data_IF_705904696285
#
_entry.id   IF_705904696285
#
_cell.length_a   1.000
_cell.length_b   1.000
_cell.length_c   1.000
_cell.angle_alpha   90.00
_cell.angle_beta   90.00
_cell.angle_gamma   90.00
#
_symmetry.space_group_name_H-M   'P 1'
#
loop_
_entity.id
_entity.type
_entity.pdbx_description
1 polymer ?
#
# COMPACT_ATOMS: atom_id res chain seq x y z
N UNK A 1 -15.92 2.03 27.84
CA UNK A 1 -15.84 1.39 26.47
C UNK A 1 -16.40 0.00 26.38
N UNK A 2 -17.47 -0.73 25.74
CA UNK A 2 -18.48 -1.58 25.07
C UNK A 2 -18.25 -2.33 26.09
N UNK A 3 -16.88 -3.44 25.57
CA UNK A 3 -16.84 -4.39 26.19
C UNK A 3 -16.80 -5.69 24.99
N UNK A 4 -17.26 -5.18 23.83
CA UNK A 4 -17.56 -6.00 22.58
C UNK A 4 -15.85 -5.93 21.78
N UNK A 5 -15.85 -6.72 20.96
CA UNK A 5 -14.68 -7.01 19.42
C UNK A 5 -15.12 -6.07 18.87
N UNK A 6 -14.24 -5.45 18.07
CA UNK A 6 -14.60 -4.12 17.25
C UNK A 6 -15.42 -4.61 16.03
N UNK A 7 -14.87 -5.95 15.82
CA UNK A 7 -16.05 -6.41 14.11
C UNK A 7 -17.36 -6.60 14.86
N UNK A 8 -17.74 -7.24 15.98
CA UNK A 8 -19.02 -7.75 16.41
C UNK A 8 -19.97 -6.09 16.58
N UNK A 9 -18.76 -5.14 17.52
CA UNK A 9 -19.71 -3.96 17.85
C UNK A 9 -19.75 -3.11 16.26
N UNK A 10 -18.90 -2.87 15.47
CA UNK A 10 -19.48 -1.86 14.10
C UNK A 10 -20.60 -3.31 13.27
N UNK A 11 -20.95 -4.55 13.35
CA UNK A 11 -21.89 -5.36 12.82
C UNK A 11 -23.06 -4.73 13.18
N UNK A 12 -23.48 -4.76 14.63
CA UNK A 12 -24.63 -4.30 15.90
C UNK A 12 -24.66 -2.92 15.24
N UNK A 13 -23.71 -1.56 15.73
CA UNK A 13 -24.44 -0.43 15.71
C UNK A 13 -24.18 0.67 14.25
N UNK A 14 -23.44 0.01 13.25
CA UNK A 14 -23.26 0.49 12.33
C UNK A 14 -24.06 -0.17 11.20
N UNK A 15 -23.13 -1.78 10.57
CA UNK A 15 -23.54 -2.04 9.77
C UNK A 15 -25.31 -2.42 9.62
N UNK A 16 -25.64 -3.72 10.49
CA UNK A 16 -27.17 -4.08 10.78
C UNK A 16 -28.18 -2.57 10.96
N UNK A 17 -28.01 -1.41 11.71
CA UNK A 17 -28.99 -0.22 11.16
C UNK A 17 -28.71 0.06 10.20
N UNK A 18 -27.86 0.22 9.05
CA UNK A 18 -27.70 1.17 7.71
C UNK A 18 -28.06 -0.37 6.85
N UNK A 19 -28.21 -1.23 7.02
CA UNK A 19 -28.57 -2.48 6.54
C UNK A 19 -27.73 -2.77 5.20
N UNK A 20 -26.46 -2.63 5.68
CA UNK A 20 -24.99 -3.48 4.93
C UNK A 20 -24.62 -4.28 5.53
N UNK A 21 -25.60 -5.63 4.81
CA UNK A 21 -25.61 -6.70 4.60
C UNK A 21 -24.66 -7.51 4.27
N UNK A 22 -23.69 -7.01 3.12
CA UNK A 22 -22.08 -7.45 3.09
C UNK A 22 -20.77 -6.84 3.74
N UNK A 23 -21.33 -5.91 4.32
CA UNK A 23 -19.84 -5.23 4.88
C UNK A 23 -19.52 -6.41 6.24
N UNK A 24 -18.36 -6.45 6.53
CA UNK A 24 -17.24 -6.78 7.45
C UNK A 24 -16.25 -6.14 7.75
N UNK A 25 -16.17 -6.63 8.89
CA UNK A 25 -15.02 -6.15 9.73
C UNK A 25 -14.40 -7.12 10.81
N UNK A 26 -14.22 -8.30 10.57
CA UNK A 26 -13.55 -9.29 11.35
C UNK A 26 -12.92 -10.35 10.57
N UNK A 27 -12.84 -11.62 11.09
CA UNK A 27 -11.32 -12.82 10.72
C UNK A 27 -12.09 -13.11 9.56
N UNK A 28 -10.80 -13.92 9.03
CA UNK A 28 -10.02 -14.32 7.58
C UNK A 28 -11.86 -15.34 7.17
N UNK A 29 -12.70 -16.15 8.36
CA UNK A 29 -13.92 -17.12 7.93
C UNK A 29 -14.79 -16.07 6.88
N UNK A 30 -15.07 -14.70 7.20
CA UNK A 30 -15.92 -14.18 7.09
C UNK A 30 -15.53 -13.02 5.76
N UNK A 31 -13.99 -13.39 5.27
CA UNK A 31 -13.43 -12.31 3.77
C UNK A 31 -13.38 -13.31 3.04
N UNK A 32 -13.50 -15.24 3.33
CA UNK A 32 -13.75 -16.06 2.65
C UNK A 32 -15.06 -16.39 2.22
N UNK A 33 -16.25 -15.51 1.60
CA UNK A 33 -17.49 -15.78 1.06
C UNK A 33 -16.30 -16.04 -0.25
N UNK A 34 -17.78 -16.85 -0.83
CA UNK A 34 -16.98 -16.91 -2.57
C UNK A 34 -17.97 -15.95 -3.68
N UNK A 35 -17.88 -14.57 -3.14
CA UNK A 35 -18.60 -13.15 -3.40
C UNK A 35 -17.71 -12.33 -3.68
N UNK A 36 -16.74 -12.45 -3.30
CA UNK A 36 -15.17 -11.27 -2.94
C UNK A 36 -14.49 -11.32 -4.03
N UNK A 37 -14.54 -9.71 -4.75
CA UNK A 37 -13.74 -9.54 -5.65
C UNK A 37 -12.45 -9.88 -5.57
N UNK A 38 -11.25 -10.83 -6.01
CA UNK A 38 -9.86 -10.96 -5.87
C UNK A 38 -9.46 -9.58 -6.11
N UNK A 39 -8.06 -9.31 -5.01
CA UNK A 39 -7.39 -8.57 -4.96
C UNK A 39 -6.12 -8.59 -5.54
N UNK A 40 -5.69 -7.77 -6.27
CA UNK A 40 -4.06 -7.76 -7.17
C UNK A 40 -3.35 -7.07 -6.53
N UNK A 41 -2.33 -7.05 -6.52
CA UNK A 41 -0.77 -6.88 -6.12
C UNK A 41 -0.46 -6.81 -7.72
N UNK A 42 0.61 -4.96 -7.62
CA UNK A 42 1.38 -4.76 -8.60
C UNK A 42 2.58 -6.21 -8.78
N UNK A 43 2.98 -6.57 -9.93
CA UNK A 43 3.96 -7.71 -9.93
C UNK A 43 4.76 -7.15 -11.30
N UNK A 44 5.28 -6.72 -11.33
CA UNK A 44 6.74 -5.96 -11.96
C UNK A 44 5.61 -5.02 -13.63
N UNK A 45 4.80 -4.53 -13.06
CA UNK A 45 3.75 -3.52 -13.70
C UNK A 45 2.43 -4.66 -13.75
N UNK A 46 2.25 -5.69 -13.62
CA UNK A 46 0.76 -6.65 -13.93
C UNK A 46 0.48 -6.83 -12.70
N UNK A 47 -1.29 -6.70 -12.60
CA UNK A 47 -2.09 -6.70 -11.76
C UNK A 47 -2.11 -8.31 -11.59
N UNK A 48 -1.65 -8.71 -10.45
CA UNK A 48 -1.80 -10.26 -10.24
C UNK A 48 -2.60 -10.91 -9.27
N UNK A 49 -3.41 -11.09 -9.40
CA UNK A 49 -4.33 -12.01 -8.19
C UNK A 49 -3.72 -13.12 -7.60
N UNK A 50 -3.15 -12.71 -6.62
CA UNK A 50 -2.29 -14.05 -6.19
C UNK A 50 -2.51 -14.71 -5.22
N UNK A 51 -3.83 -14.38 -4.93
CA UNK A 51 -4.42 -15.34 -3.39
C UNK A 51 -3.96 -14.00 -1.90
N UNK A 52 -3.32 -13.01 -2.25
CA UNK A 52 -2.77 -12.60 -0.90
C UNK A 52 -3.83 -11.95 0.23
N UNK A 53 -3.88 -12.33 1.16
CA UNK A 53 -5.33 -12.02 2.53
C UNK A 53 -3.93 -11.73 3.64
N UNK A 54 -4.65 -10.51 3.74
CA UNK A 54 -4.15 -9.97 5.39
C UNK A 54 -4.06 -10.41 6.19
N UNK A 55 -3.05 -10.49 7.07
CA UNK A 55 -2.89 -11.23 8.19
C UNK A 55 -3.33 -10.45 9.50
N UNK A 56 -4.27 -11.50 9.99
CA UNK A 56 -4.85 -10.92 11.43
C UNK A 56 -3.97 -11.04 12.90
N UNK A 57 -3.73 -9.52 13.57
CA UNK A 57 -3.00 -10.00 14.96
C UNK A 57 -2.10 -8.51 15.36
N UNK A 58 -1.84 -8.90 16.85
CA UNK A 58 -1.41 -7.43 16.96
C UNK A 58 0.05 -7.21 16.34
N UNK A 59 0.41 -8.03 15.59
CA UNK A 59 1.82 -8.02 14.18
C UNK A 59 1.38 -7.17 13.35
N UNK A 60 0.14 -7.41 12.75
CA UNK A 60 -0.09 -6.82 11.96
C UNK A 60 -0.04 -5.35 11.55
N UNK A 61 0.51 -4.47 10.41
CA UNK A 61 0.50 -3.50 9.78
C UNK A 61 -0.71 -2.60 10.01
N UNK A 62 -1.58 -3.33 10.07
CA UNK A 62 -3.03 -2.53 10.32
C UNK A 62 -4.02 -3.64 10.67
N UNK A 63 -5.12 -3.27 10.93
CA UNK A 63 -6.49 -3.49 11.57
C UNK A 63 -7.90 -3.77 10.80
N UNK A 64 -8.89 -4.30 11.00
CA UNK A 64 -10.09 -4.08 10.56
C UNK A 64 -10.65 -2.48 10.84
N UNK A 65 -9.97 -2.01 12.10
CA UNK A 65 -10.45 -0.46 12.31
C UNK A 65 -9.58 0.74 12.14
N UNK A 66 -8.54 0.23 11.04
CA UNK A 66 -7.78 0.96 10.76
C UNK A 66 -7.82 1.00 8.97
N UNK A 67 -8.55 -0.10 8.56
CA UNK A 67 -8.57 0.18 6.84
C UNK A 67 -8.82 -1.40 6.57
N UNK A 68 -9.24 -2.40 7.25
CA UNK A 68 -9.28 -3.52 6.81
C UNK A 68 -11.09 -4.19 6.80
N UNK A 69 -12.04 -3.07 6.80
CA UNK A 69 -13.59 -3.11 6.53
C UNK A 69 -13.67 -3.22 5.22
N UNK A 70 -14.42 -4.19 5.10
CA UNK A 70 -14.74 -5.10 3.31
C UNK A 70 -15.80 -4.43 3.22
N UNK A 71 -16.83 -3.59 2.28
CA UNK A 71 -18.01 -3.57 1.84
C UNK A 71 -18.21 -3.63 0.36
N UNK A 72 -19.62 -4.11 -0.28
CA UNK A 72 -20.03 -3.87 -1.36
C UNK A 72 -20.49 -2.23 -1.78
N UNK A 73 -20.49 -1.65 -3.12
CA UNK A 73 -20.79 -0.60 -3.26
C UNK A 73 -22.55 0.03 -2.55
N UNK A 74 -23.32 -1.40 -2.54
CA UNK A 74 -24.20 -1.24 -2.14
C UNK A 74 -24.61 -0.87 -0.66
N UNK A 75 -23.01 -1.36 0.02
CA UNK A 75 -23.02 -1.08 1.71
C UNK A 75 -22.45 0.26 1.82
N UNK A 76 -22.02 1.25 0.91
CA UNK A 76 -20.86 1.91 0.53
C UNK A 76 -22.22 3.20 0.20
N UNK A 77 -23.34 2.95 -0.53
CA UNK A 77 -24.40 4.01 -0.78
C UNK A 77 -25.02 3.52 0.27
N UNK A 78 -25.36 2.82 1.27
CA UNK A 78 -26.30 3.34 2.63
C UNK A 78 -25.36 4.37 3.47
N UNK A 79 -23.62 3.69 3.59
CA UNK A 79 -23.13 4.45 4.64
C UNK A 79 -22.99 5.95 4.19
N UNK A 80 -22.90 6.42 2.96
CA UNK A 80 -22.72 7.89 2.61
C UNK A 80 -23.85 8.34 2.86
N UNK A 81 -25.20 7.93 2.16
CA UNK A 81 -26.11 8.75 2.96
C UNK A 81 -27.07 9.13 4.08
N UNK A 82 -26.61 7.72 5.11
CA UNK A 82 -26.48 8.22 6.73
C UNK A 82 -25.66 9.65 6.96
N UNK A 83 -24.54 9.83 6.21
CA UNK A 83 -24.33 11.19 6.39
C UNK A 83 -24.78 12.38 5.97
N UNK A 84 -24.94 12.38 4.64
CA UNK A 84 -26.38 13.03 4.06
C UNK A 84 -27.13 13.22 4.60
N UNK A 85 -28.13 12.26 5.27
CA UNK A 85 -29.00 11.90 6.41
C UNK A 85 -28.92 12.86 7.53
N UNK A 86 -27.78 13.12 7.79
CA UNK A 86 -27.37 13.93 9.35
C UNK A 86 -26.97 12.91 9.88
N UNK A 87 -26.34 11.51 10.29
CA UNK A 87 -26.25 10.48 10.80
C UNK A 87 -27.61 9.25 11.21
N UNK A 88 -28.78 9.70 10.61
CA UNK A 88 -29.97 9.14 10.45
C UNK A 88 -29.68 7.52 10.64
N UNK A 89 -30.27 6.96 11.62
CA UNK A 89 -29.68 5.47 11.80
C UNK A 89 -28.58 5.16 13.00
N UNK A 90 -28.15 5.86 12.83
CA UNK A 90 -26.52 5.53 13.66
C UNK A 90 -25.97 6.32 14.53
N UNK A 91 -25.83 7.69 13.90
CA UNK A 91 -25.88 8.78 15.14
C UNK A 91 -26.40 10.02 15.13
N UNK A 92 -26.28 11.28 15.35
CA UNK A 92 -27.40 12.13 15.69
C UNK A 92 -26.43 12.88 14.89
N UNK A 93 -27.36 14.33 14.84
CA UNK A 93 -26.59 15.49 13.70
C UNK A 93 -25.35 16.34 14.29
N UNK A 94 -25.48 16.60 15.82
CA UNK A 94 -24.25 17.00 16.23
C UNK A 94 -23.09 16.28 16.40
N UNK A 95 -23.33 15.05 16.78
CA UNK A 95 -22.05 14.06 16.15
C UNK A 95 -21.36 14.00 15.43
N UNK A 96 -22.27 13.71 14.07
CA UNK A 96 -21.90 14.32 12.31
C UNK A 96 -20.88 15.53 12.48
N UNK A 97 -21.61 16.51 13.05
CA UNK A 97 -20.59 17.68 12.99
C UNK A 97 -19.58 17.82 13.59
N UNK A 98 -19.62 17.43 15.18
CA UNK A 98 -18.58 17.31 15.65
C UNK A 98 -17.34 16.24 15.08
N UNK A 99 -17.94 15.22 14.09
CA UNK A 99 -16.72 14.28 13.94
C UNK A 99 -16.17 15.24 12.48
N UNK A 100 -16.58 15.87 11.65
CA UNK A 100 -16.57 16.96 10.70
C UNK A 100 -15.67 17.70 11.18
N UNK A 101 -16.01 18.84 11.57
CA UNK A 101 -15.73 20.04 12.62
C UNK A 101 -14.31 20.41 13.36
N UNK A 102 -14.60 19.46 14.39
CA UNK A 102 -13.67 18.95 15.38
C UNK A 102 -12.29 18.75 14.75
N UNK A 103 -11.62 19.69 13.64
CA UNK A 103 -10.76 19.21 13.07
C UNK A 103 -9.52 19.29 13.41
N UNK A 104 -8.32 18.82 12.97
CA UNK A 104 -6.86 20.10 13.05
C UNK A 104 -6.06 19.96 11.38
N UNK A 105 -5.75 21.25 11.41
CA UNK A 105 -5.02 21.74 9.65
C UNK A 105 -4.59 20.79 9.27
N UNK A 106 -4.35 19.85 8.48
CA UNK A 106 -2.94 19.07 7.74
C UNK A 106 -1.47 20.49 7.46
N UNK A 107 -1.06 20.00 7.90
CA UNK A 107 0.55 20.92 7.66
C UNK A 107 1.29 20.92 6.18
N UNK A 108 0.36 19.99 5.47
CA UNK A 108 1.17 19.94 4.51
C UNK A 108 0.50 20.33 3.16
N UNK A 109 -1.19 20.54 3.55
CA UNK A 109 -2.06 20.83 2.42
C UNK A 109 -3.17 21.75 2.84
N UNK A 110 -3.89 22.78 1.99
CA UNK A 110 -5.03 23.53 2.22
C UNK A 110 -6.37 22.54 3.11
N UNK A 111 -6.07 21.41 3.98
CA UNK A 111 -7.02 20.89 4.44
C UNK A 111 -7.05 20.53 5.27
N UNK A 112 -8.06 19.64 6.28
CA UNK A 112 -8.33 19.50 8.05
C UNK A 112 -8.59 18.50 8.04
N UNK A 113 -8.10 17.68 9.07
CA UNK A 113 -8.63 16.83 9.36
C UNK A 113 -9.41 16.17 10.44
N UNK A 114 -10.43 15.70 10.22
CA UNK A 114 -11.75 15.61 11.82
C UNK A 114 -11.46 13.57 11.99
N UNK A 115 -12.58 13.47 12.47
CA UNK A 115 -12.65 12.11 13.01
C UNK A 115 -13.18 11.06 11.95
N UNK A 116 -11.68 10.78 11.44
CA UNK A 116 -11.70 10.15 10.35
C UNK A 116 -12.55 10.57 8.60
N UNK A 117 -12.45 11.80 8.63
CA UNK A 117 -12.57 12.59 7.85
C UNK A 117 -11.52 13.93 7.26
N UNK A 118 -11.28 13.95 5.85
CA UNK A 118 -10.24 14.94 5.35
C UNK A 118 -11.34 15.59 5.09
N UNK A 119 -11.37 17.09 5.10
CA UNK A 119 -12.16 18.22 4.69
C UNK A 119 -11.24 19.45 4.00
N UNK A 120 -12.12 19.75 2.91
CA UNK A 120 -11.55 20.94 2.05
C UNK A 120 -12.49 22.01 1.88
N UNK A 121 -12.56 22.99 0.96
CA UNK A 121 -13.50 23.53 0.06
C UNK A 121 -12.84 23.75 -1.04
N UNK A 122 -13.85 23.94 -2.44
CA UNK A 122 -13.74 24.54 -3.44
C UNK A 122 -13.46 25.75 -3.20
N UNK A 123 -12.76 26.09 -4.87
CA UNK A 123 -12.67 27.40 -5.22
C UNK A 123 -13.97 28.57 -4.85
N UNK A 124 -15.05 27.82 -4.87
CA UNK A 124 -16.65 28.66 -4.11
C UNK A 124 -16.97 28.62 -2.87
N UNK A 125 -16.19 28.15 -2.36
CA UNK A 125 -16.73 27.71 -0.71
C UNK A 125 -17.14 26.53 -0.50
N UNK A 126 -17.75 25.60 -1.23
CA UNK A 126 -18.38 24.72 -1.49
C UNK A 126 -17.61 23.02 -0.46
N UNK A 127 -18.35 22.95 0.89
CA UNK A 127 -17.09 21.94 1.46
C UNK A 127 -17.24 20.48 0.83
N UNK A 128 -16.08 19.81 1.04
CA UNK A 128 -16.39 18.80 0.55
C UNK A 128 -15.66 17.75 1.64
N UNK A 129 -15.64 16.73 1.48
CA UNK A 129 -15.57 15.74 2.93
C UNK A 129 -15.21 14.44 2.03
N UNK A 130 -13.74 14.05 2.49
CA UNK A 130 -13.00 12.80 1.51
C UNK A 130 -12.58 11.63 2.61
N UNK A 131 -12.33 10.78 1.96
CA UNK A 131 -11.28 9.41 2.82
C UNK A 131 -10.72 9.03 1.51
N UNK A 132 -9.67 8.58 1.69
CA UNK A 132 -9.09 7.89 0.80
C UNK A 132 -8.75 6.34 1.59
N UNK A 133 -8.60 5.01 0.76
CA UNK A 133 -8.66 3.79 1.34
C UNK A 133 -7.48 3.39 0.49
N UNK A 134 -6.54 3.12 1.30
CA UNK A 134 -5.43 2.10 0.19
C UNK A 134 -4.79 1.20 1.29
N UNK A 135 -5.03 -0.27 0.87
CA UNK A 135 -4.27 -1.44 1.72
C UNK A 135 -3.50 -2.27 0.14
N UNK A 136 -2.89 -3.53 0.49
CA UNK A 136 -1.95 -4.29 -0.35
C UNK A 136 -2.71 -4.65 -1.64
N UNK A 137 -3.90 -4.86 -1.64
CA UNK A 137 -4.46 -5.22 -2.82
C UNK A 137 -5.93 -4.76 -3.35
N UNK A 138 -5.82 -3.62 -2.55
CA UNK A 138 -7.42 -2.79 -2.96
C UNK A 138 -6.96 -0.73 -2.73
N UNK A 139 -7.66 -0.35 -3.72
CA UNK A 139 -7.73 1.29 -3.45
C UNK A 139 -9.01 1.45 -2.82
N UNK A 140 -9.14 2.61 -2.52
CA UNK A 140 -11.10 3.47 -2.90
C UNK A 140 -10.95 4.37 -2.40
N UNK A 141 -12.13 5.58 -3.20
CA UNK A 141 -11.64 7.17 -2.73
C UNK A 141 -13.47 7.02 -2.08
N UNK A 142 -13.90 7.93 -1.26
CA UNK A 142 -15.13 8.24 -0.91
C UNK A 142 -14.91 10.05 -0.77
N UNK A 143 -16.23 10.65 -1.31
CA UNK A 143 -16.37 11.87 -0.78
C UNK A 143 -17.84 12.07 -0.88
N UNK A 144 -18.46 13.03 0.29
CA UNK A 144 -19.96 13.58 0.49
C UNK A 144 -19.62 15.32 -0.08
N UNK A 145 -20.48 15.86 -0.88
CA UNK A 145 -20.53 17.38 -1.02
C UNK A 145 -22.20 17.45 -0.37
N UNK A 146 -22.30 18.12 1.04
CA UNK A 146 -23.56 17.74 1.75
C UNK A 146 -24.43 19.61 0.91
N UNK A 147 -24.01 20.57 0.18
CA UNK A 147 -24.64 21.09 -0.21
C UNK A 147 -25.44 20.68 -1.58
N UNK A 148 -25.09 19.58 -2.03
CA UNK A 148 -25.50 18.94 -2.94
C UNK A 148 -26.11 17.95 -3.23
N UNK A 149 -26.57 17.52 -1.65
CA UNK A 149 -27.05 16.44 -1.35
C UNK A 149 -26.20 15.10 -2.38
N UNK A 150 -24.85 14.94 -2.35
CA UNK A 150 -23.98 14.11 -3.27
C UNK A 150 -23.16 13.58 -2.22
N UNK A 151 -22.89 12.25 -2.27
CA UNK A 151 -22.32 10.95 -2.16
C UNK A 151 -21.63 9.98 -3.29
N UNK A 152 -20.56 10.28 -3.43
CA UNK A 152 -19.43 9.50 -4.15
C UNK A 152 -18.60 8.20 -3.56
N UNK A 153 -18.73 6.89 -3.79
CA UNK A 153 -17.49 6.24 -4.09
C UNK A 153 -16.84 5.28 -5.21
N UNK A 154 -15.81 4.97 -4.91
CA UNK A 154 -15.13 4.62 -6.26
C UNK A 154 -14.14 3.74 -5.62
N UNK A 155 -14.24 2.29 -5.91
CA UNK A 155 -13.40 1.28 -5.49
C UNK A 155 -12.51 0.30 -6.65
N UNK A 156 -11.26 -0.13 -5.95
CA UNK A 156 -10.30 -0.54 -6.92
C UNK A 156 -9.93 -1.51 -6.46
N UNK A 157 -9.92 -3.11 -6.93
CA UNK A 157 -9.34 -4.04 -6.85
C UNK A 157 -8.02 -4.47 -7.08
N UNK A 158 -6.63 -3.39 -7.39
CA UNK A 158 -5.21 -3.72 -7.54
C UNK A 158 -4.93 -2.34 -6.76
N UNK A 159 -4.28 -2.64 -6.15
CA UNK A 159 -2.89 -1.60 -5.84
C UNK A 159 -1.67 -2.11 -6.02
N UNK A 160 -0.99 -0.79 -7.13
CA UNK A 160 -0.23 -0.34 -7.54
C UNK A 160 0.69 1.10 -7.10
N UNK A 161 1.73 0.97 -6.37
CA UNK A 161 2.36 2.37 -5.80
C UNK A 161 3.01 2.81 -6.76
N UNK A 162 3.05 2.44 -8.29
CA UNK A 162 4.43 2.50 -9.20
C UNK A 162 3.22 2.96 -10.05
N UNK A 163 2.63 4.31 -9.83
CA UNK A 163 1.86 4.93 -10.68
C UNK A 163 0.09 4.64 -11.15
N UNK A 164 -0.17 3.04 -10.74
CA UNK A 164 -1.67 2.47 -10.88
C UNK A 164 -2.26 3.23 -9.44
N UNK A 165 -2.08 3.60 -8.74
CA UNK A 165 -2.95 4.45 -7.08
C UNK A 165 -3.05 5.90 -7.87
N UNK A 166 -2.20 6.33 -8.17
CA UNK A 166 -2.08 7.79 -8.49
C UNK A 166 -3.09 7.89 -10.17
N UNK A 167 -3.21 7.02 -10.94
CA UNK A 167 -4.00 6.75 -11.91
C UNK A 167 -5.41 6.30 -11.67
N UNK A 168 -5.48 5.47 -10.48
CA UNK A 168 -7.15 5.79 -9.61
C UNK A 168 -7.60 6.95 -9.17
N UNK A 169 -6.94 7.71 -8.51
CA UNK A 169 -7.41 8.63 -7.59
C UNK A 169 -7.22 9.85 -8.76
N UNK A 170 -6.98 9.55 -9.74
CA UNK A 170 -7.20 10.61 -10.64
C UNK A 170 -8.33 10.23 -11.54
N UNK A 171 -8.85 8.85 -12.20
CA UNK A 171 -9.93 8.27 -12.34
C UNK A 171 -11.21 8.66 -11.62
N UNK A 172 -10.72 8.87 -10.04
CA UNK A 172 -11.91 9.23 -9.39
C UNK A 172 -12.14 10.81 -8.88
N UNK A 173 -10.97 11.76 -8.64
CA UNK A 173 -11.63 13.06 -9.36
C UNK A 173 -11.70 13.54 -10.25
N UNK A 174 -12.21 12.82 -11.42
CA UNK A 174 -12.44 13.10 -12.99
C UNK A 174 -13.83 12.82 -12.78
N UNK A 175 -14.19 11.30 -12.01
CA UNK A 175 -15.52 11.14 -11.71
C UNK A 175 -16.59 12.02 -10.70
N UNK A 176 -16.03 13.07 -9.82
CA UNK A 176 -16.01 13.61 -8.53
C UNK A 176 -16.40 14.67 -9.97
N UNK A 177 -15.53 15.27 -10.36
CA UNK A 177 -16.00 16.76 -11.52
C UNK A 177 -16.67 16.72 -11.92
N UNK A 178 -17.23 15.53 -13.16
CA UNK A 178 -18.31 15.25 -13.65
C UNK A 178 -19.98 15.08 -13.29
N UNK A 179 -19.51 14.67 -11.98
CA UNK A 179 -20.90 14.28 -11.34
C UNK A 179 -21.28 16.08 -10.66
N UNK A 180 -20.26 16.89 -10.57
CA UNK A 180 -20.91 18.35 -10.43
C UNK A 180 -20.91 19.26 -11.51
N UNK A 181 -20.88 18.55 -12.76
CA UNK A 181 -20.68 19.25 -14.05
C UNK A 181 -19.31 20.18 -14.37
N UNK A 182 -18.58 19.43 -13.77
CA UNK A 182 -17.14 19.94 -14.46
C UNK A 182 -16.93 19.04 -15.56
N UNK A 183 -15.37 19.21 -15.90
CA UNK A 183 -14.70 18.26 -16.86
C UNK A 183 -13.95 17.51 -16.57
N UNK A 184 -13.63 16.42 -16.82
CA UNK A 184 -12.02 15.72 -16.21
C UNK A 184 -11.05 16.23 -17.00
N UNK A 185 -9.84 15.67 -15.99
CA UNK A 185 -8.74 16.31 -16.90
C UNK A 185 -8.28 14.90 -17.07
N UNK A 186 -8.79 14.27 -17.53
CA UNK A 186 -8.11 12.55 -18.07
C UNK A 186 -6.99 11.95 -17.11
N UNK A 187 -7.27 10.44 -17.64
CA UNK A 187 -6.02 9.63 -16.62
C UNK A 187 -5.11 9.61 -17.78
N UNK A 188 -3.66 9.76 -18.09
CA UNK A 188 -3.17 9.18 -18.79
C UNK A 188 -2.30 7.87 -18.83
N UNK A 189 -3.06 6.71 -19.44
CA UNK A 189 -2.25 5.21 -18.76
C UNK A 189 -1.12 4.97 -19.27
N UNK A 190 -0.27 5.90 -19.77
CA UNK A 190 0.93 5.77 -20.47
C UNK A 190 2.37 5.90 -18.98
N UNK A 191 1.65 6.97 -18.69
CA UNK A 191 2.62 7.44 -17.05
C UNK A 191 2.57 6.01 -16.35
N UNK A 192 1.95 5.27 -15.77
CA UNK A 192 1.54 3.84 -14.88
C UNK A 192 3.02 3.32 -16.07
N UNK A 193 2.83 2.93 -17.13
CA UNK A 193 3.81 1.99 -18.28
C UNK A 193 5.04 2.34 -17.92
N UNK A 194 5.43 3.65 -18.21
CA UNK A 194 6.51 4.39 -18.29
C UNK A 194 6.98 4.30 -16.82
N UNK A 195 6.70 4.50 -15.73
CA UNK A 195 7.30 4.20 -14.25
C UNK A 195 7.39 2.76 -14.23
N UNK A 196 6.71 1.69 -14.51
CA UNK A 196 6.84 0.43 -14.68
C UNK A 196 7.64 0.03 -15.51
N UNK A 197 8.37 0.61 -16.44
CA UNK A 197 9.55 0.61 -17.77
C UNK A 197 10.83 0.77 -16.63
N UNK A 198 10.76 2.15 -16.36
CA UNK A 198 12.15 2.52 -15.57
C UNK A 198 12.13 1.46 -14.32
N UNK A 199 11.23 1.65 -13.84
CA UNK A 199 11.45 0.57 -12.64
C UNK A 199 12.21 -0.56 -12.70
N UNK A 200 11.39 -1.40 -13.80
CA UNK A 200 11.97 -2.77 -13.85
C UNK A 200 13.41 -2.17 -15.12
N UNK A 201 13.73 -1.82 -15.71
CA UNK A 201 14.73 -0.81 -16.14
C UNK A 201 16.04 -0.99 -14.97
N UNK A 202 15.71 -0.32 -13.95
CA UNK A 202 16.87 -0.27 -12.47
C UNK A 202 16.76 -1.69 -12.20
N UNK A 203 15.94 -2.53 -11.91
CA UNK A 203 15.59 -3.79 -10.99
C UNK A 203 16.74 -4.78 -12.11
N UNK A 204 17.03 -4.40 -13.52
CA UNK A 204 17.76 -5.22 -14.11
C UNK A 204 18.77 -4.98 -14.02
N UNK A 205 19.45 -3.51 -14.30
CA UNK A 205 20.40 -3.02 -13.43
C UNK A 205 21.15 -2.98 -12.31
N UNK A 206 20.32 -2.97 -11.18
CA UNK A 206 20.72 -3.63 -10.29
C UNK A 206 21.37 -4.96 -9.74
N UNK A 207 20.78 -6.33 -10.85
CA UNK A 207 21.33 -7.26 -10.81
C UNK A 207 22.10 -7.71 -11.87
N UNK A 208 22.49 -6.47 -12.67
CA UNK A 208 24.28 -6.79 -13.32
C UNK A 208 24.82 -6.03 -12.98
N UNK A 209 24.50 -4.92 -11.96
CA UNK A 209 25.33 -4.43 -11.06
C UNK A 209 26.20 -5.20 -9.52
N UNK A 210 25.11 -5.93 -9.58
CA UNK A 210 25.67 -7.37 -8.41
C UNK A 210 26.36 -8.24 -9.15
N UNK A 211 25.69 -8.84 -10.02
CA UNK A 211 26.87 -9.48 -10.97
C UNK A 211 28.37 -9.50 -11.56
N UNK A 212 28.22 -7.98 -12.15
CA UNK A 212 29.81 -7.41 -12.16
C UNK A 212 30.17 -7.05 -11.09
N UNK A 213 29.90 -7.14 -9.78
CA UNK A 213 30.58 -6.75 -8.52
C UNK A 213 31.12 -8.18 -8.17
N UNK A 214 30.04 -9.32 -8.67
CA UNK A 214 30.72 -10.79 -7.76
C UNK A 214 31.74 -10.78 -9.01
N UNK A 215 31.65 -10.79 -10.01
CA UNK A 215 32.60 -11.29 -11.33
C UNK A 215 34.06 -10.14 -10.83
N UNK A 216 33.99 -9.29 -10.44
CA UNK A 216 35.22 -8.35 -9.96
C UNK A 216 35.30 -8.91 -8.82
N UNK A 217 34.99 -9.69 -7.90
CA UNK A 217 35.47 -9.70 -6.41
C UNK A 217 36.28 -11.01 -6.67
N UNK A 218 35.56 -12.09 -7.40
CA UNK A 218 36.08 -13.30 -7.19
C UNK A 218 37.30 -13.80 -8.23
N UNK A 219 37.18 -13.15 -9.34
CA UNK A 219 38.72 -12.61 -9.72
C UNK A 219 39.46 -11.82 -9.46
N UNK A 220 39.51 -11.38 -7.97
CA UNK A 220 40.26 -10.49 -7.34
C UNK A 220 41.74 -10.89 -6.40
N UNK A 221 42.58 -10.77 -6.89
CA UNK A 221 43.55 -11.59 -6.30
C UNK A 221 43.67 -11.36 -4.23
N UNK A 222 44.47 -12.25 -3.46
CA UNK A 222 43.81 -12.20 -2.12
C UNK A 222 45.19 -11.06 -1.35
N UNK A 223 45.09 -9.39 -1.60
CA UNK A 223 45.87 -8.53 -1.00
C UNK A 223 44.63 -7.65 0.11
N UNK A 224 45.53 -7.07 1.04
CA UNK A 224 44.64 -6.81 1.69
C UNK A 224 43.72 -5.62 1.68
N UNK A 225 43.93 -4.74 0.98
CA UNK A 225 43.00 -4.16 -0.02
C UNK A 225 41.50 -4.63 -0.56
N UNK A 226 41.90 -5.62 -1.24
CA UNK A 226 40.75 -6.26 -2.08
C UNK A 226 40.00 -7.54 -0.94
N UNK A 227 40.50 -7.28 -0.09
CA UNK A 227 40.02 -8.26 1.43
C UNK A 227 38.83 -7.65 1.39
N UNK A 228 39.01 -5.86 2.53
CA UNK A 228 38.08 -5.15 2.73
C UNK A 228 36.88 -4.88 1.31
N UNK A 229 37.46 -4.84 0.38
CA UNK A 229 36.28 -4.63 -1.14
C UNK A 229 35.32 -5.96 -1.25
N UNK A 230 35.81 -7.13 -0.58
CA UNK A 230 35.03 -8.25 -0.68
C UNK A 230 34.19 -8.46 0.52
N UNK A 231 34.52 -8.30 1.22
CA UNK A 231 34.15 -8.38 2.65
C UNK A 231 32.85 -6.80 2.61
N UNK A 232 32.67 -5.61 2.09
CA UNK A 232 31.74 -4.60 1.88
C UNK A 232 31.32 -5.27 0.38
N UNK A 233 31.55 -6.00 -0.69
CA UNK A 233 30.56 -6.16 -1.33
C UNK A 233 29.90 -7.17 -0.78
N UNK A 234 30.02 -8.40 -0.07
CA UNK A 234 29.45 -9.53 -0.09
C UNK A 234 28.96 -9.56 1.60
N UNK A 235 28.99 -8.97 2.57
CA UNK A 235 28.42 -8.38 3.64
C UNK A 235 27.51 -7.30 3.54
N UNK A 236 28.48 -5.98 3.53
CA UNK A 236 28.01 -4.87 3.50
C UNK A 236 26.74 -4.91 2.70
N UNK A 237 26.81 -4.73 1.44
CA UNK A 237 25.91 -4.32 0.11
C UNK A 237 25.09 -5.09 0.47
N UNK A 238 24.84 -6.59 1.15
CA UNK A 238 23.64 -7.04 1.47
C UNK A 238 23.27 -7.36 2.40
N UNK A 239 23.90 -6.21 3.65
CA UNK A 239 23.22 -5.44 5.08
C UNK A 239 22.59 -4.35 4.85
N UNK A 240 23.46 -3.97 3.65
CA UNK A 240 22.51 -2.53 3.54
C UNK A 240 21.29 -2.59 2.74
N UNK A 241 21.11 -3.44 1.83
CA UNK A 241 19.75 -3.95 0.92
C UNK A 241 18.94 -4.21 2.03
N UNK A 242 19.25 -5.53 2.83
CA UNK A 242 18.76 -6.26 4.23
C UNK A 242 17.90 -4.87 4.97
N UNK A 243 18.79 -4.05 4.93
CA UNK A 243 18.00 -2.83 5.97
C UNK A 243 17.56 -1.61 5.34
N UNK A 244 17.15 -1.69 3.68
CA UNK A 244 16.81 -0.86 3.23
C UNK A 244 14.98 -0.35 3.77
N UNK A 245 14.14 -1.39 3.65
CA UNK A 245 12.70 -1.13 4.12
C UNK A 245 12.81 -0.26 5.12
N UNK A 246 13.64 -0.89 6.20
CA UNK A 246 13.38 -0.33 7.75
C UNK A 246 13.79 1.30 7.56
N UNK A 247 14.83 1.31 7.01
CA UNK A 247 15.63 2.35 7.33
C UNK A 247 14.84 3.87 6.20
N UNK A 248 14.48 3.12 5.19
CA UNK A 248 14.17 3.97 4.07
C UNK A 248 12.24 4.26 4.04
N UNK A 249 11.56 3.31 4.15
CA UNK A 249 10.29 2.80 4.39
C UNK A 249 9.79 3.01 5.36
N UNK A 250 10.48 2.84 6.55
CA UNK A 250 9.91 2.37 7.79
C UNK A 250 9.41 1.27 7.99
N UNK A 251 9.27 0.37 7.18
CA UNK A 251 8.44 -0.75 7.29
C UNK A 251 9.07 -2.20 7.70
N UNK A 252 8.15 -2.75 8.17
CA UNK A 252 9.17 -4.44 8.18
C UNK A 252 8.85 -5.26 7.07
N UNK A 253 10.00 -5.85 6.92
CA UNK A 253 10.03 -6.97 5.65
C UNK A 253 8.97 -7.76 4.78
N UNK A 254 8.12 -8.32 5.92
CA UNK A 254 6.80 -8.86 5.77
C UNK A 254 6.27 -7.86 5.06
N UNK A 255 5.52 -6.33 5.85
CA UNK A 255 4.81 -5.49 5.22
C UNK A 255 5.60 -4.53 3.64
N UNK A 256 6.60 -4.49 4.37
CA UNK A 256 7.33 -4.18 2.50
C UNK A 256 7.06 -5.31 1.56
N UNK A 257 7.01 -6.40 1.57
CA UNK A 257 6.76 -7.20 0.64
C UNK A 257 5.13 -7.87 0.31
N UNK A 258 4.65 -7.63 1.81
CA UNK A 258 2.86 -7.54 1.21
C UNK A 258 2.40 -6.24 0.36
N UNK A 259 3.06 -5.08 0.26
CA UNK A 259 2.85 -3.55 -0.94
C UNK A 259 3.70 -3.55 -1.58
N UNK A 260 5.06 -4.69 -2.02
CA UNK A 260 6.25 -4.26 -2.79
C UNK A 260 6.45 -5.52 -3.23
N UNK A 261 5.85 -6.62 -3.59
CA UNK A 261 6.31 -7.78 -3.45
C UNK A 261 7.39 -8.13 -4.74
N UNK A 262 7.64 -7.73 -6.05
CA UNK A 262 8.87 -7.56 -7.03
C UNK A 262 10.05 -6.77 -6.35
N UNK A 263 9.78 -5.69 -6.11
CA UNK A 263 11.21 -4.80 -5.00
C UNK A 263 11.60 -5.59 -4.15
N UNK A 264 10.73 -6.59 -3.26
CA UNK A 264 11.49 -7.63 -2.19
C UNK A 264 12.13 -8.43 -3.02
N UNK A 265 11.58 -9.33 -4.13
CA UNK A 265 12.21 -10.24 -4.59
C UNK A 265 13.25 -9.93 -5.52
N UNK A 266 13.34 -8.92 -6.43
CA UNK A 266 14.55 -8.52 -6.38
C UNK A 266 16.03 -7.91 -5.78
N UNK A 267 15.53 -7.26 -4.62
CA UNK A 267 16.38 -6.75 -3.41
C UNK A 267 16.86 -8.56 -3.28
N UNK A 268 15.86 -9.54 -2.65
CA UNK A 268 16.62 -10.81 -2.17
C UNK A 268 17.43 -11.62 -2.79
N UNK A 269 17.20 -11.13 -4.57
CA UNK A 269 17.65 -11.80 -5.61
C UNK A 269 19.40 -11.55 -5.81
N UNK A 270 19.49 -10.17 -5.08
CA UNK A 270 20.54 -8.84 -5.33
C UNK A 270 21.88 -9.48 -4.00
N UNK A 271 21.08 -9.19 -2.99
CA UNK A 271 21.07 -10.54 -1.94
C UNK A 271 21.70 -11.96 -1.93
N UNK A 272 21.41 -12.65 -2.42
CA UNK A 272 21.63 -13.76 -2.91
C UNK A 272 22.74 -13.71 -3.74
N UNK A 273 22.68 -13.06 -5.41
CA UNK A 273 23.80 -13.47 -5.93
C UNK A 273 25.08 -12.54 -5.03
N UNK A 274 25.32 -11.64 -4.34
CA UNK A 274 25.77 -11.40 -3.45
C UNK A 274 26.92 -12.02 -2.52
N UNK A 275 26.37 -13.02 -1.93
CA UNK A 275 26.31 -13.72 -0.52
C UNK A 275 27.14 -15.53 -1.26
N UNK A 276 26.43 -15.75 -2.47
CA UNK A 276 26.85 -16.61 -3.34
C UNK A 276 28.31 -16.27 -3.52
N UNK A 277 28.37 -15.33 -4.19
CA UNK A 277 29.81 -14.81 -4.68
C UNK A 277 30.51 -14.78 -3.76
N UNK A 278 30.27 -14.32 -2.65
CA UNK A 278 31.18 -14.91 -1.34
C UNK A 278 31.88 -15.84 -0.98
N UNK A 279 30.48 -16.88 -0.81
CA UNK A 279 30.73 -18.21 -0.81
C UNK A 279 31.85 -18.83 -2.08
N UNK A 280 31.51 -18.42 -2.91
CA UNK A 280 32.47 -18.61 -4.49
C UNK A 280 34.35 -18.66 -4.27
N UNK A 281 34.28 -17.06 -3.50
CA UNK A 281 35.40 -16.63 -3.33
C UNK A 281 36.04 -17.30 -2.39
N UNK A 282 35.66 -17.36 -0.85
CA UNK A 282 36.18 -18.04 0.25
C UNK A 282 36.38 -19.60 -0.25
N UNK A 283 35.99 -20.50 -0.90
CA UNK A 283 36.24 -21.62 -1.59
C UNK A 283 37.64 -21.79 -2.21
N UNK A 284 37.57 -20.55 -3.14
CA UNK A 284 38.88 -20.35 -3.63
C UNK A 284 39.86 -20.00 -3.09
N UNK A 285 39.63 -19.31 -2.08
CA UNK A 285 40.76 -19.28 -1.14
C UNK A 285 41.48 -20.38 -0.33
N UNK A 286 40.32 -20.87 0.39
CA UNK A 286 41.01 -22.24 0.89
C UNK A 286 41.39 -23.59 0.09
N UNK A 287 41.18 -23.52 -1.52
CA UNK A 287 41.73 -24.25 -2.25
C UNK A 287 43.37 -23.57 -2.42
N UNK A 288 43.64 -22.39 -2.33
CA UNK A 288 44.61 -22.00 -2.81
C UNK A 288 45.85 -21.72 -1.81
N UNK A 289 45.11 -21.49 -0.16
CA UNK A 289 45.94 -21.89 0.78
C UNK A 289 46.35 -23.08 1.20
N UNK A 290 45.22 -24.55 0.73
CA UNK A 290 45.82 -25.67 0.83
C UNK A 290 46.76 -25.97 -0.31
N UNK A 291 46.85 -25.60 -0.97
CA UNK A 291 48.11 -26.00 -1.97
C UNK A 291 49.37 -25.19 -1.45
N UNK A 292 49.35 -24.22 -0.99
CA UNK A 292 50.61 -23.87 -0.48
C UNK A 292 50.98 -24.21 0.66
N UNK A 293 50.24 -24.83 1.37
CA UNK A 293 50.62 -25.99 2.51
C UNK A 293 51.48 -27.28 2.32
N UNK A 294 51.22 -27.54 1.31
CA UNK A 294 52.04 -29.35 0.49
C UNK A 294 52.55 -29.10 -0.31
#
# INVERSE_FOLDING_TARGET
>A
MSGQDYGTYVQNHVFRPLNMMQASAGSAASLMSSTATPGHRSWFGVPVADGFVHALGDDSWGNAASGYVRASLKDMEAYLMMYLNSGSGVLDADSVHQMVFSRVPDTSSDTYYGMGWTTYAWSDGELVMSHDGQVENYVARMCIIPDRDLGIVVLGDANDELGGNEAFFSLADDIVSIAVGGQPSGVNPSERIEQHIYTNATYIAALIACMLLVIYAVRSNWQRWRLFSSIAIHVGIPLFLLAFPRIFEQMRWRDFFDFYPDQSVVVLMCCGLLIAGGVVKLIRFYRHTKQKML
#
